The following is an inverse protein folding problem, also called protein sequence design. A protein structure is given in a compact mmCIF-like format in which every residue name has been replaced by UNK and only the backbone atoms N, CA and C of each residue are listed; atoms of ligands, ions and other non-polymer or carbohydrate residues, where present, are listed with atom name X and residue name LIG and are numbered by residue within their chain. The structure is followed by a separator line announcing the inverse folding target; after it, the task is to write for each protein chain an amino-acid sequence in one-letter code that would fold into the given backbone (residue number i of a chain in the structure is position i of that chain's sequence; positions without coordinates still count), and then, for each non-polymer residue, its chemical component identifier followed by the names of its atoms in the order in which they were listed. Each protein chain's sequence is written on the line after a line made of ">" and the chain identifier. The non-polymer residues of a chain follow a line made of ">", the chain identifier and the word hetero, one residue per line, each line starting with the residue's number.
data_IF_018784907797
#
_entry.id   IF_018784907797
#
_cell.length_a   1.000
_cell.length_b   1.000
_cell.length_c   1.000
_cell.angle_alpha   90.00
_cell.angle_beta   90.00
_cell.angle_gamma   90.00
#
_symmetry.space_group_name_H-M   'P 1'
#
loop_
_entity.id
_entity.type
_entity.pdbx_description
1 polymer ?
#
# COMPACT_ATOMS: atom_id res chain seq x y z
N UNK A 1 6.83 -9.42 -4.91
CA UNK A 1 5.80 -8.42 -5.25
C UNK A 1 6.26 -7.28 -5.96
N UNK A 2 5.15 -6.84 -6.93
CA UNK A 2 5.79 -5.65 -7.08
C UNK A 2 5.75 -4.37 -6.59
N UNK A 3 5.43 -4.23 -5.28
CA UNK A 3 5.30 -3.14 -4.58
C UNK A 3 4.37 -2.00 -4.69
N UNK A 4 3.53 -2.21 -5.57
CA UNK A 4 2.25 -1.19 -5.99
C UNK A 4 1.30 -1.02 -4.65
N UNK A 5 1.57 -1.48 -3.86
CA UNK A 5 0.03 -1.68 -2.88
C UNK A 5 0.70 -1.44 -1.64
N UNK A 6 0.50 -1.24 -0.54
CA UNK A 6 0.61 -1.08 0.87
C UNK A 6 -0.17 -0.66 1.33
N UNK A 7 -0.22 -0.69 3.11
CA UNK A 7 -1.45 0.18 3.63
C UNK A 7 -0.22 0.73 4.94
N UNK A 8 -1.00 2.34 5.19
CA UNK A 8 -0.39 2.70 6.68
C UNK A 8 -1.11 2.06 7.64
N UNK A 9 0.22 2.49 8.20
CA UNK A 9 -0.44 1.77 10.51
C UNK A 9 -1.69 2.18 10.55
N UNK A 10 -2.84 3.31 10.19
CA UNK A 10 -4.04 3.67 10.50
C UNK A 10 -4.80 2.71 8.79
N UNK A 11 -4.43 1.25 8.42
CA UNK A 11 -4.82 0.93 7.99
C UNK A 11 -5.64 1.03 6.20
N UNK A 12 -4.99 2.63 6.10
CA UNK A 12 -5.34 3.40 5.24
C UNK A 12 -4.20 2.38 3.97
N UNK A 13 -5.06 2.40 2.54
CA UNK A 13 -4.57 1.85 1.43
C UNK A 13 -3.27 2.70 1.20
N UNK A 14 -1.94 2.63 0.76
CA UNK A 14 -0.89 3.21 0.25
C UNK A 14 -0.86 2.77 -1.43
N UNK A 15 -1.12 3.48 -2.11
CA UNK A 15 -0.37 3.42 -3.95
C UNK A 15 0.49 3.81 -4.04
N UNK A 16 1.57 2.88 -5.07
CA UNK A 16 2.64 3.34 -5.62
C UNK A 16 2.38 4.16 -6.77
N UNK A 17 2.87 5.61 -7.13
CA UNK A 17 3.33 6.50 -8.22
C UNK A 17 3.04 5.27 -9.76
N UNK A 18 3.81 4.07 -9.45
CA UNK A 18 4.04 3.49 -10.73
C UNK A 18 2.57 2.55 -10.72
N UNK A 19 1.53 2.69 -10.09
CA UNK A 19 0.22 2.10 -9.97
C UNK A 19 -0.60 3.66 -10.92
N UNK A 20 -0.98 3.55 -12.17
CA UNK A 20 -2.25 4.07 -12.35
C UNK A 20 -3.87 4.14 -11.35
N UNK A 21 -4.17 5.18 -11.58
CA UNK A 21 -5.58 5.00 -10.92
C UNK A 21 -6.47 4.36 -12.06
N UNK A 22 -6.26 4.43 -13.04
CA UNK A 22 -6.82 3.23 -14.17
C UNK A 22 -7.17 1.83 -14.05
N UNK A 23 -5.65 1.47 -13.57
CA UNK A 23 -5.19 0.59 -13.53
C UNK A 23 -5.62 -0.10 -11.76
N UNK A 24 -5.78 0.78 -10.49
CA UNK A 24 -6.19 0.19 -9.51
C UNK A 24 -7.69 0.04 -9.35
N UNK A 25 -8.73 0.97 -10.37
CA UNK A 25 -10.13 0.65 -10.43
C UNK A 25 -10.11 -0.21 -11.11
N UNK A 26 -8.82 -0.72 -12.12
CA UNK A 26 -9.39 -2.18 -12.83
C UNK A 26 -9.30 -3.28 -12.09
N UNK A 27 -8.00 -3.56 -10.62
CA UNK A 27 -8.22 -3.99 -9.62
C UNK A 27 -8.76 -4.37 -8.80
N UNK A 28 -10.14 -3.33 -8.85
CA UNK A 28 -11.16 -2.98 -7.92
C UNK A 28 -10.23 -2.33 -6.50
N UNK A 29 -9.18 -2.08 -7.19
CA UNK A 29 -8.28 -0.60 -5.66
C UNK A 29 -9.18 0.19 -5.66
N UNK A 30 -9.37 0.90 -4.67
CA UNK A 30 -9.95 2.21 -4.45
C UNK A 30 -8.64 2.50 -3.62
N UNK A 31 -8.65 3.77 -3.22
CA UNK A 31 -7.84 4.79 -2.27
C UNK A 31 -8.91 4.97 -1.15
N UNK A 32 -10.25 4.70 -1.10
CA UNK A 32 -10.74 4.59 0.34
C UNK A 32 -10.83 3.37 0.94
N UNK A 33 -9.96 2.21 0.16
CA UNK A 33 -9.79 0.58 0.79
C UNK A 33 -8.74 1.01 2.07
N UNK A 34 -9.48 0.41 3.07
CA UNK A 34 -8.51 0.50 4.70
C UNK A 34 -8.92 -1.25 4.97
N UNK A 35 -8.13 -1.48 6.15
CA UNK A 35 -7.62 -2.42 6.79
C UNK A 35 -8.94 -2.24 7.80
N UNK A 36 -9.72 -3.47 8.26
CA UNK A 36 -10.45 -3.20 9.23
C UNK A 36 -9.62 -3.27 10.53
N UNK A 37 -8.87 -4.18 10.47
CA UNK A 37 -7.76 -4.60 11.94
C UNK A 37 -6.37 -4.44 10.90
N UNK A 38 -5.21 -4.08 12.08
CA UNK A 38 -3.81 -4.65 12.45
C UNK A 38 -3.54 -4.49 13.52
N UNK A 39 -2.89 -5.59 13.55
CA UNK A 39 -2.54 -6.25 14.78
C UNK A 39 -0.76 -5.67 14.95
N UNK A 40 -0.09 -6.01 16.18
CA UNK A 40 1.34 -5.49 16.03
C UNK A 40 1.94 -6.24 15.24
N UNK A 41 1.64 -7.52 14.95
CA UNK A 41 2.75 -8.16 14.29
C UNK A 41 2.78 -7.58 12.91
N UNK A 42 1.17 -7.10 12.17
CA UNK A 42 0.77 -6.96 10.98
C UNK A 42 1.91 -5.87 10.78
N UNK A 43 1.72 -4.90 11.83
CA UNK A 43 2.03 -3.48 11.36
C UNK A 43 3.59 -3.45 11.03
N UNK A 44 4.19 -4.55 12.07
CA UNK A 44 5.77 -4.45 11.60
C UNK A 44 6.13 -5.32 10.00
N UNK A 45 5.18 -6.33 9.47
CA UNK A 45 6.01 -6.36 8.66
C UNK A 45 5.18 -5.45 7.54
N UNK A 46 4.05 -4.40 7.42
CA UNK A 46 3.75 -3.35 6.56
C UNK A 46 4.48 -2.16 6.88
N UNK A 47 5.08 -1.89 7.88
CA UNK A 47 6.34 -1.06 8.02
C UNK A 47 7.35 -1.37 7.07
N UNK A 48 8.13 -2.66 7.16
CA UNK A 48 8.73 -3.43 6.39
C UNK A 48 8.69 -3.01 4.59
N UNK A 49 7.62 -3.20 4.28
CA UNK A 49 6.78 -2.93 2.77
C UNK A 49 6.79 -2.11 2.74
N UNK A 50 6.22 -0.96 3.50
CA UNK A 50 6.04 0.44 2.87
C UNK A 50 7.48 1.18 2.82
N UNK A 51 8.38 0.77 3.16
CA UNK A 51 10.00 1.59 2.77
C UNK A 51 9.91 0.93 1.66
N UNK A 52 10.06 -0.35 1.10
CA UNK A 52 10.46 -0.70 -0.48
C UNK A 52 9.47 0.00 -1.21
N UNK A 53 8.11 -0.08 -0.74
CA UNK A 53 7.00 0.74 -1.72
C UNK A 53 7.22 2.25 -1.80
N UNK A 54 7.85 2.70 -0.97
CA UNK A 54 8.38 3.94 -1.25
C UNK A 54 9.91 4.14 -1.72
N UNK A 55 10.50 3.77 -1.06
CA UNK A 55 11.85 3.89 -2.33
C UNK A 55 12.21 3.85 -3.48
N UNK A 56 11.27 3.16 -4.11
CA UNK A 56 10.99 3.24 -5.82
C UNK A 56 10.19 4.96 -6.04
N UNK A 57 9.78 5.56 -5.26
CA UNK A 57 9.58 7.21 -5.18
C UNK A 57 10.27 8.12 -5.73
N UNK A 58 11.51 7.59 -5.68
CA UNK A 58 12.74 8.74 -5.02
C UNK A 58 13.78 8.61 -6.32
N UNK A 59 13.41 7.42 -7.30
CA UNK A 59 14.61 7.12 -8.18
C UNK A 59 14.37 7.31 -9.52
#
# INVERSE_FOLDING_TARGET
>A
DAHLISFKGDGQILLSSQLSESDAVALGVGREMRLRQIDPETEKRLAIHRMETLQEHDR
#
